data_IF_521961790129
#
_entry.id   IF_521961790129
#
_cell.length_a   1.000
_cell.length_b   1.000
_cell.length_c   1.000
_cell.angle_alpha   90.00
_cell.angle_beta   90.00
_cell.angle_gamma   90.00
#
_symmetry.space_group_name_H-M   'P 1'
#
loop_
_entity.id
_entity.type
_entity.pdbx_description
1 polymer ?
#
# COMPACT_ATOMS: atom_id res chain seq x y z
N UNK A 1 -5.25 10.65 11.89
CA UNK A 1 -4.02 10.27 12.49
C UNK A 1 -3.12 11.48 11.77
N UNK A 2 -2.04 11.97 12.46
CA UNK A 2 -1.03 13.25 12.14
C UNK A 2 0.27 12.64 11.37
N UNK A 3 0.28 11.30 11.74
CA UNK A 3 1.27 10.44 10.51
C UNK A 3 0.69 10.46 8.92
N UNK A 4 -0.69 10.15 8.72
CA UNK A 4 -0.98 10.18 7.50
C UNK A 4 -1.07 11.54 6.78
N UNK A 5 -1.58 12.34 7.61
CA UNK A 5 -0.80 14.15 7.07
C UNK A 5 0.29 14.56 6.77
N UNK A 6 1.49 13.85 7.72
CA UNK A 6 2.83 14.22 7.16
C UNK A 6 2.69 13.33 5.98
N UNK A 7 2.88 12.29 5.71
CA UNK A 7 3.39 11.64 4.86
C UNK A 7 2.37 12.21 3.61
N UNK A 8 1.07 12.51 3.01
CA UNK A 8 0.67 13.16 2.18
C UNK A 8 1.41 14.45 2.00
N UNK A 9 1.50 15.40 2.82
CA UNK A 9 2.58 16.50 2.90
C UNK A 9 4.14 16.19 2.27
N UNK A 10 4.70 15.07 2.51
CA UNK A 10 6.05 14.74 2.09
C UNK A 10 5.57 14.46 0.73
N UNK A 11 4.47 13.36 0.30
CA UNK A 11 4.57 13.00 -1.24
C UNK A 11 4.18 13.97 -2.00
N UNK A 12 3.49 15.10 -1.37
CA UNK A 12 2.97 16.42 -2.17
C UNK A 12 4.20 17.08 -2.95
N UNK A 13 5.65 16.91 -1.49
CA UNK A 13 7.06 17.41 -2.33
C UNK A 13 7.72 16.12 -3.02
N UNK A 14 7.98 15.57 -3.04
CA UNK A 14 8.74 14.70 -3.88
C UNK A 14 7.53 13.27 -3.37
N UNK A 15 7.31 12.58 -4.50
CA UNK A 15 6.41 11.54 -4.45
C UNK A 15 7.15 9.89 -4.61
N UNK A 16 7.53 8.86 -3.91
CA UNK A 16 7.99 8.23 -4.18
C UNK A 16 7.10 6.87 -3.59
N UNK A 17 7.49 5.18 -4.63
CA UNK A 17 7.07 4.35 -4.18
C UNK A 17 7.15 3.98 -2.62
N UNK A 18 8.42 4.17 -1.86
CA UNK A 18 8.36 3.90 -0.35
C UNK A 18 7.56 5.04 0.45
N UNK A 19 7.06 6.26 -0.11
CA UNK A 19 6.45 7.11 1.13
C UNK A 19 4.64 6.68 0.53
N UNK A 20 4.30 6.15 -0.47
CA UNK A 20 3.44 5.66 -0.95
C UNK A 20 3.14 4.73 -0.03
N UNK A 21 4.14 3.48 -0.12
CA UNK A 21 3.79 2.06 1.15
C UNK A 21 3.68 2.18 2.71
N UNK A 22 4.56 3.68 2.74
CA UNK A 22 4.69 3.64 4.17
C UNK A 22 3.07 4.34 4.49
N UNK A 23 2.41 5.57 3.41
CA UNK A 23 1.48 5.98 3.89
C UNK A 23 0.25 4.59 3.70
N UNK A 24 0.22 3.33 2.79
CA UNK A 24 -0.41 2.45 3.15
C UNK A 24 -0.42 1.65 3.85
N UNK A 25 0.81 1.33 4.62
CA UNK A 25 0.91 0.81 6.39
C UNK A 25 0.00 1.66 7.10
N UNK A 26 0.35 2.61 7.33
CA UNK A 26 -0.62 4.20 8.20
C UNK A 26 -1.68 3.39 8.32
N UNK A 27 -2.67 3.74 6.71
CA UNK A 27 -3.92 3.62 6.48
C UNK A 27 -4.19 2.56 6.63
N UNK A 28 -3.51 0.92 6.84
CA UNK A 28 -3.65 -0.23 7.19
C UNK A 28 -3.75 -0.88 8.71
N UNK A 29 -2.97 -0.28 9.46
CA UNK A 29 -3.03 0.15 10.85
C UNK A 29 -3.99 0.81 11.66
N UNK A 30 -5.18 1.30 10.83
CA UNK A 30 -6.29 2.71 10.63
C UNK A 30 -7.40 1.36 10.30
N UNK A 31 -7.51 -0.01 10.43
CA UNK A 31 -8.45 -0.54 9.30
C UNK A 31 -8.71 -0.06 8.15
N UNK A 32 -7.89 0.81 7.55
CA UNK A 32 -8.59 1.45 6.28
C UNK A 32 -7.61 0.81 4.67
N UNK A 33 -7.83 -0.49 5.04
CA UNK A 33 -7.43 -1.48 3.86
C UNK A 33 -7.67 -1.33 2.34
N UNK A 34 -9.04 -0.69 2.45
CA UNK A 34 -8.76 0.12 0.57
C UNK A 34 -8.11 0.83 0.63
N UNK A 35 -7.42 1.97 0.94
CA UNK A 35 -7.11 3.02 0.78
C UNK A 35 -5.86 2.61 0.85
N UNK A 36 -5.26 1.72 1.91
CA UNK A 36 -3.82 1.04 1.96
C UNK A 36 -3.56 0.43 0.45
N UNK A 37 -4.56 -0.40 -0.05
CA UNK A 37 -4.31 -1.19 -1.29
C UNK A 37 -3.91 -0.01 -2.49
N UNK A 38 -4.87 1.26 -2.61
CA UNK A 38 -4.92 2.35 -3.74
C UNK A 38 -3.56 2.84 -3.32
N UNK A 39 -2.56 2.87 -2.08
CA UNK A 39 -1.62 3.53 -2.03
C UNK A 39 -0.06 2.45 -2.35
N UNK A 40 -0.54 0.95 -2.09
CA UNK A 40 -0.21 0.25 -2.89
C UNK A 40 0.16 0.36 -4.46
N UNK A 41 -1.01 0.61 -5.08
CA UNK A 41 -0.87 0.32 -6.20
C UNK A 41 -0.45 1.92 -7.32
N UNK A 42 -0.75 3.04 -6.06
CA UNK A 42 0.29 4.02 -6.66
C UNK A 42 1.55 3.83 -6.59
N UNK A 43 2.31 2.97 -5.27
CA UNK A 43 3.35 2.83 -5.30
C UNK A 43 4.14 1.21 -6.54
N UNK A 44 3.09 1.17 -6.81
CA UNK A 44 3.67 0.09 -8.26
C UNK A 44 3.82 0.64 -9.40
N UNK A 45 2.83 1.49 -9.55
CA UNK A 45 3.12 2.85 -10.97
C UNK A 45 4.49 3.24 -10.96
N UNK A 46 5.05 4.02 -9.58
CA UNK A 46 6.22 4.76 -9.42
C UNK A 46 7.58 4.27 -9.63
N UNK A 47 7.51 2.36 -9.00
CA UNK A 47 8.06 1.59 -9.10
C UNK A 47 7.74 0.53 -8.82
N UNK A 48 7.58 -0.32 -10.43
CA UNK A 48 7.13 -2.04 -10.48
C UNK A 48 8.18 -2.34 -10.10
N UNK A 49 9.35 -2.84 -9.58
CA UNK A 49 10.47 -3.50 -9.23
C UNK A 49 10.44 -3.39 -7.37
N UNK A 50 10.12 -2.32 -6.79
CA UNK A 50 9.91 -2.22 -5.71
C UNK A 50 8.63 -3.51 -5.09
N UNK A 51 9.02 -4.52 -4.69
CA UNK A 51 8.64 -5.64 -4.61
C UNK A 51 7.57 -5.71 -2.67
N UNK A 52 7.88 -4.83 -1.77
CA UNK A 52 6.78 -4.33 -1.03
C UNK A 52 5.43 -4.27 -0.88
N UNK A 53 5.28 -3.50 -2.24
CA UNK A 53 3.34 -3.70 -2.31
C UNK A 53 2.60 -4.57 -2.33
N UNK A 54 3.30 -5.45 -3.56
CA UNK A 54 2.74 -6.40 -3.67
C UNK A 54 2.08 -7.32 -2.53
N UNK A 55 3.36 -7.51 -1.84
CA UNK A 55 2.73 -8.68 -0.69
C UNK A 55 1.98 -7.59 0.62
N UNK A 56 2.55 -6.58 0.86
CA UNK A 56 1.23 -5.58 1.32
C UNK A 56 0.03 -5.77 0.66
N UNK A 57 -0.58 -5.51 -0.37
CA UNK A 57 -1.80 -5.70 -1.02
C UNK A 57 -2.32 -7.15 -0.86
N UNK A 58 -1.80 -8.21 -0.56
CA UNK A 58 -1.85 -9.09 -0.52
C UNK A 58 -2.37 -9.55 0.77
N UNK A 59 -1.77 -8.91 2.18
CA UNK A 59 -1.67 -9.06 3.19
C UNK A 59 -2.86 -8.14 3.63
N UNK A 60 -3.71 -6.93 2.95
CA UNK A 60 -4.95 -6.23 3.33
C UNK A 60 -5.66 -7.13 2.47
N UNK A 61 -5.85 -7.78 1.47
CA UNK A 61 -6.70 -8.59 1.29
C UNK A 61 -7.01 -9.48 1.81
N UNK A 62 -6.14 -10.76 2.97
CA UNK A 62 -6.16 -11.33 3.59
C UNK A 62 -7.31 -10.82 4.77
N UNK A 63 -6.71 -9.91 4.87
CA UNK A 63 -7.37 -9.02 6.53
C UNK A 63 -9.44 -8.64 5.95
N UNK A 64 -9.30 -8.41 4.89
CA UNK A 64 -10.68 -8.25 4.15
C UNK A 64 -11.48 -9.46 3.75
N UNK A 65 -10.67 -11.11 4.06
CA UNK A 65 -11.46 -11.88 3.66
C UNK A 65 -11.11 -12.59 2.22
N UNK A 66 -10.88 -11.42 1.28
CA UNK A 66 -10.38 -11.71 -0.07
C UNK A 66 -9.23 -12.64 -0.30
N UNK A 67 -9.61 -13.75 0.01
CA UNK A 67 -8.03 -14.76 0.14
C UNK A 67 -7.54 -15.29 -1.28
N UNK A 68 -8.49 -15.41 -2.49
CA UNK A 68 -8.33 -15.65 -4.03
C UNK A 68 -7.44 -14.34 -4.51
N UNK A 69 -7.91 -13.30 -3.97
CA UNK A 69 -7.44 -11.82 -4.78
C UNK A 69 -5.99 -11.75 -4.40
N UNK A 70 -5.82 -12.49 -2.56
CA UNK A 70 -4.87 -11.94 -1.84
C UNK A 70 -3.19 -12.91 -3.07
N UNK A 71 -3.57 -14.16 -2.97
CA UNK A 71 -2.99 -15.26 -3.68
C UNK A 71 -2.33 -14.39 -5.16
N UNK A 72 -3.72 -14.23 -5.92
CA UNK A 72 -3.31 -13.56 -7.79
C UNK A 72 -1.92 -12.68 -6.94
N UNK A 73 -2.06 -11.84 -5.91
CA UNK A 73 -1.15 -10.63 -5.42
C UNK A 73 0.10 -11.30 -5.10
N UNK A 74 0.06 -11.91 -4.60
CA UNK A 74 1.46 -12.75 -3.79
C UNK A 74 2.07 -13.57 -4.71
N UNK A 75 1.49 -14.01 -5.72
CA UNK A 75 2.50 -14.85 -6.83
C UNK A 75 3.06 -13.88 -7.83
N UNK A 76 2.56 -12.35 -7.65
CA UNK A 76 3.21 -11.60 -8.89
C UNK A 76 4.40 -11.18 -8.69
N UNK A 77 5.58 -11.35 -9.18
CA UNK A 77 6.60 -10.96 -8.73
C UNK A 77 7.44 -9.92 -9.93
#
# INVERSE_FOLDING_TARGET
DEAVAHYRSSIAIHPTAEAHTFLGWTLSYLGRHADAIAECQVAISLDPDFGNPYNDIGAYLIELGRDQEAIDWLERN
#
